data_IF_990052024682
#
_entry.id   IF_990052024682
#
_cell.length_a   1.000
_cell.length_b   1.000
_cell.length_c   1.000
_cell.angle_alpha   90.00
_cell.angle_beta   90.00
_cell.angle_gamma   90.00
#
_symmetry.space_group_name_H-M   'P 1'
#
loop_
_entity.id
_entity.type
_entity.pdbx_description
1 polymer ?
#
# COMPACT_ATOMS: atom_id res chain seq x y z
N UNK A 1 -3.13 42.25 -49.15
CA UNK A 1 -3.16 40.46 -48.89
C UNK A 1 -2.53 40.48 -47.43
N UNK A 2 -3.68 40.65 -46.90
CA UNK A 2 -3.07 40.41 -45.21
C UNK A 2 -3.14 38.79 -44.81
N UNK A 3 -1.84 38.45 -44.88
CA UNK A 3 -1.38 36.94 -44.70
C UNK A 3 -1.76 36.86 -43.17
N UNK A 4 -2.79 35.98 -42.49
CA UNK A 4 -3.01 35.92 -40.91
C UNK A 4 -2.46 34.36 -40.63
N UNK A 5 -1.21 34.18 -40.08
CA UNK A 5 -0.39 33.33 -39.45
C UNK A 5 -1.28 32.73 -38.18
N UNK A 6 -2.01 31.78 -38.23
CA UNK A 6 -2.58 31.05 -37.33
C UNK A 6 -2.12 30.51 -36.56
N UNK A 7 -1.38 30.61 -35.41
CA UNK A 7 -0.36 30.30 -34.31
C UNK A 7 -1.24 28.96 -33.65
N UNK A 8 -1.30 27.81 -34.03
CA UNK A 8 -1.74 26.62 -33.40
C UNK A 8 -1.45 26.43 -31.83
N UNK A 9 -1.60 27.03 -31.15
CA UNK A 9 -0.84 26.40 -29.68
C UNK A 9 -0.91 25.52 -29.28
N UNK A 10 -1.12 24.17 -29.88
CA UNK A 10 -1.13 22.86 -28.69
C UNK A 10 -0.68 22.66 -27.44
N UNK A 11 -1.98 22.82 -26.79
CA UNK A 11 -1.68 22.62 -25.21
C UNK A 11 -1.85 21.07 -25.27
N UNK A 12 -0.11 20.38 -24.76
CA UNK A 12 0.06 19.10 -24.37
C UNK A 12 -0.37 19.46 -23.06
N UNK A 13 -1.68 19.01 -22.79
CA UNK A 13 -2.45 18.55 -21.31
C UNK A 13 -1.69 17.48 -20.88
N UNK A 14 -0.41 17.09 -20.50
CA UNK A 14 -0.16 15.89 -20.00
C UNK A 14 -0.58 15.26 -18.89
N UNK A 15 -1.57 14.31 -19.49
CA UNK A 15 -2.66 13.68 -18.82
C UNK A 15 -1.53 12.97 -17.35
N UNK A 16 -1.33 13.11 -16.81
CA UNK A 16 -1.08 12.76 -15.47
C UNK A 16 -1.46 11.42 -14.87
N UNK A 17 -0.78 10.12 -15.43
CA UNK A 17 -1.58 8.99 -15.03
C UNK A 17 -1.70 9.05 -13.30
N UNK A 18 -2.72 9.39 -12.56
CA UNK A 18 -3.41 8.92 -11.32
C UNK A 18 -2.67 7.77 -10.92
N UNK A 19 -1.61 7.69 -10.30
CA UNK A 19 -1.06 6.50 -10.31
C UNK A 19 -2.17 5.74 -9.37
N UNK A 20 -2.90 4.16 -9.56
CA UNK A 20 -3.98 3.51 -8.98
C UNK A 20 -3.62 2.65 -7.81
N UNK A 21 -4.17 2.47 -6.62
CA UNK A 21 -3.89 1.88 -6.01
C UNK A 21 -4.81 0.82 -6.11
N UNK A 22 -5.97 0.84 -6.80
CA UNK A 22 -6.91 -0.58 -7.04
C UNK A 22 -5.35 -1.68 -7.92
N UNK A 23 -5.49 -2.52 -7.05
CA UNK A 23 -4.76 -3.67 -7.70
C UNK A 23 -4.59 -4.89 -6.36
N UNK A 24 -3.56 -5.82 -6.19
CA UNK A 24 -3.40 -6.60 -5.46
C UNK A 24 -1.81 -6.00 -5.15
N UNK A 25 -1.63 -6.30 -3.61
CA UNK A 25 -0.43 -5.81 -3.32
C UNK A 25 0.38 -6.53 -2.35
N UNK A 26 1.37 -7.30 -2.21
CA UNK A 26 2.33 -8.05 -1.04
C UNK A 26 2.79 -7.34 -0.17
N UNK A 27 3.05 -7.42 0.87
CA UNK A 27 3.83 -7.10 2.23
C UNK A 27 4.98 -6.98 1.80
N UNK A 28 6.23 -6.27 1.41
CA UNK A 28 7.15 -6.64 1.79
C UNK A 28 8.28 -6.32 3.03
N UNK A 29 7.68 -5.21 3.55
CA UNK A 29 8.33 -4.48 4.71
C UNK A 29 6.62 -3.93 5.88
N UNK A 30 7.35 -4.29 6.82
CA UNK A 30 6.55 -3.78 7.99
C UNK A 30 7.67 -3.28 8.98
N UNK A 31 7.31 -1.86 9.67
CA UNK A 31 8.22 -1.03 10.37
C UNK A 31 7.11 -0.98 11.65
N UNK A 32 7.56 -1.37 12.60
CA UNK A 32 6.44 -0.66 14.05
C UNK A 32 7.65 0.19 14.97
N UNK A 33 6.67 0.97 15.93
CA UNK A 33 7.17 2.08 16.79
C UNK A 33 8.50 1.17 17.69
N UNK A 34 7.95 0.09 17.71
CA UNK A 34 8.59 -0.52 18.73
C UNK A 34 10.20 -1.17 18.38
N UNK A 35 10.13 -1.67 16.76
CA UNK A 35 11.10 -1.85 16.12
C UNK A 35 12.45 -1.05 15.79
N UNK A 36 11.84 0.32 15.73
CA UNK A 36 12.52 1.42 15.30
C UNK A 36 13.33 1.86 16.27
N UNK A 37 12.88 1.47 17.44
CA UNK A 37 13.83 1.79 18.71
C UNK A 37 15.07 0.73 18.73
N UNK A 38 15.26 -0.43 18.53
CA UNK A 38 16.10 -1.41 18.57
C UNK A 38 16.83 -1.43 17.63
N UNK A 39 16.99 -1.09 16.40
CA UNK A 39 17.57 -1.00 15.04
C UNK A 39 18.85 -0.42 15.38
N UNK A 40 19.82 -0.24 16.90
CA UNK A 40 20.94 -0.16 17.12
C UNK A 40 21.80 -1.02 17.37
N UNK A 41 21.47 -2.20 17.69
CA UNK A 41 22.45 -3.17 17.67
C UNK A 41 22.67 -4.40 16.70
N UNK A 42 24.08 -4.61 16.41
CA UNK A 42 24.00 -5.66 15.24
C UNK A 42 23.55 -6.98 15.92
N UNK A 43 23.67 -7.01 17.19
CA UNK A 43 23.44 -8.51 17.63
C UNK A 43 22.06 -9.29 17.04
N UNK A 44 21.03 -8.13 16.86
CA UNK A 44 19.75 -8.16 17.23
C UNK A 44 19.91 -8.56 15.89
N UNK A 45 20.53 -7.30 14.80
CA UNK A 45 19.72 -8.12 13.66
C UNK A 45 20.58 -9.33 12.95
N UNK A 46 21.92 -10.01 13.44
CA UNK A 46 21.78 -11.94 13.59
C UNK A 46 21.05 -12.20 13.80
N UNK A 47 20.23 -11.79 15.17
CA UNK A 47 18.75 -13.26 15.41
C UNK A 47 17.99 -12.43 14.76
N UNK A 48 17.44 -11.25 13.82
CA UNK A 48 16.19 -11.20 13.10
C UNK A 48 16.71 -12.06 11.66
N UNK A 49 17.71 -12.12 11.58
CA UNK A 49 18.47 -12.63 10.29
C UNK A 49 18.06 -14.15 9.93
N UNK A 50 18.59 -14.66 11.45
CA UNK A 50 18.56 -16.20 11.69
C UNK A 50 16.94 -16.70 11.64
N UNK A 51 16.23 -16.17 12.41
CA UNK A 51 14.50 -16.12 12.94
C UNK A 51 13.76 -15.94 11.60
N UNK A 52 14.20 -14.77 10.58
CA UNK A 52 13.52 -14.48 9.46
C UNK A 52 14.38 -15.73 8.42
N UNK A 53 14.99 -16.45 8.62
CA UNK A 53 15.22 -16.87 7.47
C UNK A 53 14.72 -18.62 7.35
N UNK A 54 13.59 -18.51 8.43
CA UNK A 54 12.84 -19.85 9.01
C UNK A 54 11.32 -19.50 9.03
N UNK A 55 11.16 -18.43 8.36
CA UNK A 55 9.90 -18.17 8.04
C UNK A 55 9.27 -18.72 6.83
N UNK A 56 8.90 -19.99 6.60
CA UNK A 56 7.97 -20.81 5.72
C UNK A 56 7.39 -19.33 4.90
N UNK A 57 7.11 -19.03 3.73
CA UNK A 57 6.83 -18.14 3.40
C UNK A 57 5.34 -17.54 3.26
N UNK A 58 5.19 -16.83 4.24
CA UNK A 58 3.54 -16.41 4.20
C UNK A 58 4.13 -15.16 3.90
N UNK A 59 2.58 -14.71 2.67
CA UNK A 59 2.75 -13.52 2.19
C UNK A 59 1.71 -13.12 3.04
N UNK A 60 1.82 -11.54 3.01
CA UNK A 60 0.67 -11.10 3.71
C UNK A 60 0.10 -10.39 2.53
N UNK A 61 -1.29 -10.38 1.94
CA UNK A 61 -1.48 -9.71 0.63
C UNK A 61 -2.89 -8.67 0.67
N UNK A 62 -2.57 -7.74 0.32
CA UNK A 62 -4.18 -6.62 0.32
C UNK A 62 -4.57 -6.42 -0.98
N UNK A 63 -5.69 -6.24 -1.18
CA UNK A 63 -6.18 -6.36 -2.36
C UNK A 63 -7.21 -4.55 -2.34
N UNK A 64 -7.17 -3.74 -3.22
CA UNK A 64 -8.14 -2.97 -3.74
C UNK A 64 -8.62 -3.01 -4.84
N UNK A 65 -10.40 -2.61 -4.22
CA UNK A 65 -11.09 -3.03 -5.76
C UNK A 65 -11.42 -1.67 -6.36
N UNK A 66 -11.81 -1.12 -7.39
CA UNK A 66 -12.36 0.08 -7.89
C UNK A 66 -13.82 0.49 -7.43
N UNK A 67 -14.32 -0.07 -6.45
CA UNK A 67 -15.87 0.02 -6.13
C UNK A 67 -15.48 0.78 -4.70
N UNK A 68 -14.29 0.45 -4.05
CA UNK A 68 -13.93 0.83 -2.61
C UNK A 68 -14.12 -0.09 -1.55
N UNK A 69 -14.16 -1.48 -2.05
CA UNK A 69 -13.89 -2.12 -1.45
C UNK A 69 -12.20 -2.83 -1.18
N UNK A 70 -11.86 -3.31 -0.11
CA UNK A 70 -10.36 -4.30 0.09
C UNK A 70 -10.49 -5.34 0.51
N UNK A 71 -9.59 -6.45 0.74
CA UNK A 71 -9.39 -7.46 1.19
C UNK A 71 -8.30 -7.57 2.10
N UNK A 72 -8.11 -8.13 2.86
CA UNK A 72 -6.78 -8.33 3.49
C UNK A 72 -6.33 -9.98 4.03
N UNK A 73 -5.26 -10.90 3.88
CA UNK A 73 -5.42 -12.08 4.36
C UNK A 73 -4.06 -12.28 4.21
N UNK A 74 -3.24 -13.59 4.55
CA UNK A 74 -2.13 -14.39 4.93
C UNK A 74 -2.06 -15.83 4.35
N UNK A 75 -1.54 -15.65 2.98
CA UNK A 75 -1.37 -16.46 2.46
C UNK A 75 -0.18 -17.33 2.65
N UNK A 76 -0.13 -18.95 2.80
CA UNK A 76 1.30 -19.62 2.70
C UNK A 76 1.05 -20.13 1.31
N UNK A 77 2.32 -20.26 1.10
CA UNK A 77 2.98 -20.95 -0.26
C UNK A 77 2.07 -21.95 -0.81
N UNK A 78 1.65 -21.96 -1.89
CA UNK A 78 0.55 -23.02 -2.33
C UNK A 78 -0.84 -23.26 -1.77
N UNK A 79 -1.29 -22.45 -1.03
CA UNK A 79 -3.07 -23.29 -0.64
C UNK A 79 -3.26 -21.69 -0.20
N UNK A 80 -4.26 -20.97 -0.94
CA UNK A 80 -5.01 -20.05 -0.41
C UNK A 80 -6.04 -20.53 0.91
N UNK A 81 -6.03 -20.47 2.08
CA UNK A 81 -6.98 -20.20 2.91
C UNK A 81 -8.03 -19.31 3.00
N UNK A 82 -9.27 -19.48 2.66
CA UNK A 82 -10.35 -19.19 2.37
C UNK A 82 -10.78 -18.27 3.72
N UNK A 83 -10.51 -18.79 4.67
CA UNK A 83 -10.92 -18.56 6.38
C UNK A 83 -10.73 -17.46 7.26
N UNK A 84 -9.19 -16.69 6.09
CA UNK A 84 -8.16 -15.96 6.70
C UNK A 84 -8.20 -14.10 5.95
N UNK A 85 -9.20 -14.26 4.91
CA UNK A 85 -9.54 -13.32 4.67
C UNK A 85 -10.40 -12.11 5.11
N UNK A 86 -10.01 -11.12 5.58
CA UNK A 86 -10.75 -10.03 6.53
C UNK A 86 -11.10 -8.85 5.19
N UNK A 87 -12.33 -8.77 5.16
CA UNK A 87 -13.28 -7.66 3.87
C UNK A 87 -13.20 -6.10 4.45
N UNK A 88 -13.03 -5.51 4.01
CA UNK A 88 -13.41 -3.89 4.56
C UNK A 88 -13.74 -2.94 3.26
N UNK A 89 -13.95 -1.79 3.80
CA UNK A 89 -14.28 -0.67 2.44
C UNK A 89 -13.20 0.21 2.67
N UNK A 90 -12.51 0.96 1.78
CA UNK A 90 -11.27 2.24 1.55
C UNK A 90 -12.35 2.73 0.82
N UNK A 91 -11.50 4.26 1.39
CA UNK A 91 -12.13 5.76 0.80
C UNK A 91 -10.25 6.08 0.68
N UNK A 92 -9.92 6.90 -0.43
CA UNK A 92 -8.95 7.52 -0.49
C UNK A 92 -9.62 8.75 -0.85
N UNK A 93 -9.20 9.91 -0.04
CA UNK A 93 -8.86 11.34 -0.67
C UNK A 93 -7.52 12.17 -0.40
N UNK A 94 -6.77 12.44 -1.69
CA UNK A 94 -5.60 12.89 -2.21
C UNK A 94 -4.58 11.81 -1.15
N UNK A 95 -3.59 11.80 -0.36
CA UNK A 95 -2.85 11.05 0.35
C UNK A 95 -3.36 10.31 1.39
N UNK A 96 -4.53 10.89 1.51
CA UNK A 96 -5.32 9.97 2.97
C UNK A 96 -5.71 8.75 2.86
N UNK A 97 -5.70 7.87 2.69
CA UNK A 97 -6.18 6.14 2.67
C UNK A 97 -6.90 5.94 4.01
N UNK A 98 -8.27 5.51 3.86
CA UNK A 98 -8.95 5.51 5.32
C UNK A 98 -9.61 3.91 4.91
N UNK A 99 -9.44 2.97 6.06
CA UNK A 99 -10.02 1.59 6.28
C UNK A 99 -11.58 1.78 7.03
N UNK A 100 -12.47 1.59 6.54
CA UNK A 100 -13.60 1.59 7.40
C UNK A 100 -14.29 0.40 7.36
N UNK A 101 -15.01 0.17 8.32
CA UNK A 101 -15.80 -1.42 8.96
C UNK A 101 -16.77 -1.52 6.88
N UNK A 102 -16.97 -3.18 7.17
CA UNK A 102 -17.81 -3.79 6.10
C UNK A 102 -19.06 -3.13 6.19
N UNK A 103 -19.70 -2.94 7.21
CA UNK A 103 -21.17 -2.97 7.76
C UNK A 103 -21.46 -1.86 8.08
N UNK A 104 -21.08 -0.96 9.06
CA UNK A 104 -21.11 0.24 10.01
C UNK A 104 -20.57 1.79 8.79
N UNK A 105 -19.82 1.23 8.14
CA UNK A 105 -18.94 2.27 7.47
C UNK A 105 -17.84 2.97 8.64
N UNK A 106 -17.61 2.89 9.93
CA UNK A 106 -16.95 3.74 10.30
C UNK A 106 -15.56 3.40 10.13
N UNK A 107 -14.86 4.63 10.17
CA UNK A 107 -13.61 4.19 10.27
C UNK A 107 -12.54 3.32 11.20
N UNK A 108 -12.08 2.43 10.50
CA UNK A 108 -10.98 1.79 11.73
C UNK A 108 -10.00 2.22 11.66
N UNK A 109 -9.01 2.73 10.91
CA UNK A 109 -8.17 3.16 10.39
C UNK A 109 -7.63 4.29 9.45
N UNK A 110 -6.54 4.99 9.73
CA UNK A 110 -6.19 6.11 8.70
C UNK A 110 -4.91 6.47 8.52
N UNK A 111 -3.86 6.17 7.20
CA UNK A 111 -2.90 5.93 6.68
C UNK A 111 -2.60 7.31 5.91
N UNK A 112 -1.62 8.01 5.49
CA UNK A 112 -1.15 8.52 4.81
C UNK A 112 -0.41 7.71 4.03
N UNK A 113 -0.62 7.86 2.42
CA UNK A 113 0.65 7.26 1.54
C UNK A 113 1.49 8.43 1.16
N UNK A 114 2.61 7.25 1.27
CA UNK A 114 4.06 8.07 1.40
C UNK A 114 5.12 7.85 -0.17
N UNK A 115 4.10 6.85 -0.57
CA UNK A 115 4.66 6.06 -2.07
C UNK A 115 3.66 5.58 -2.53
N UNK A 116 2.81 5.80 -4.03
CA UNK A 116 2.68 5.28 -4.96
C UNK A 116 2.85 5.42 -6.23
N UNK A 117 3.14 4.24 -6.37
CA UNK A 117 3.47 4.10 -7.94
C UNK A 117 2.98 2.82 -8.47
N UNK A 118 3.58 2.58 -10.28
CA UNK A 118 2.98 0.87 -10.51
C UNK A 118 3.42 0.11 -9.98
N UNK A 119 4.49 -0.47 -8.92
CA UNK A 119 5.28 -1.52 -8.36
C UNK A 119 5.00 -1.18 -6.98
N UNK A 120 4.69 0.12 -6.56
CA UNK A 120 5.35 0.26 -4.81
C UNK A 120 4.02 0.80 -4.67
N UNK A 121 3.83 0.33 -3.44
CA UNK A 121 2.87 1.00 -2.40
C UNK A 121 3.08 1.40 -1.01
N UNK A 122 3.73 2.39 -0.25
CA UNK A 122 3.94 2.87 0.81
C UNK A 122 2.81 3.71 1.66
N UNK A 123 2.95 3.26 2.95
CA UNK A 123 2.06 4.22 3.88
C UNK A 123 2.36 4.12 5.18
N UNK A 124 2.29 5.44 6.09
CA UNK A 124 2.29 5.10 7.36
C UNK A 124 0.88 5.31 8.14
N UNK A 125 0.88 4.74 9.54
CA UNK A 125 -0.67 4.93 9.89
C UNK A 125 -0.55 6.55 10.60
N UNK A 126 -1.72 7.69 10.37
CA UNK A 126 -1.50 8.91 11.13
C UNK A 126 -1.31 9.00 12.47
N UNK A 127 -0.36 10.00 12.53
CA UNK A 127 0.11 10.45 13.86
C UNK A 127 0.90 9.24 14.58
N UNK A 128 1.46 8.20 13.57
CA UNK A 128 2.67 7.51 14.14
C UNK A 128 3.33 7.01 12.96
N UNK A 129 4.76 8.17 12.06
CA UNK A 129 5.35 8.38 11.27
C UNK A 129 6.01 6.55 11.72
N UNK A 130 6.07 6.44 12.96
CA UNK A 130 7.18 5.38 13.04
C UNK A 130 6.41 3.35 12.61
N UNK A 131 4.97 3.65 12.41
CA UNK A 131 3.47 2.81 11.95
C UNK A 131 3.71 2.39 10.64
N UNK A 132 5.07 2.29 9.61
CA UNK A 132 4.77 2.17 8.10
C UNK A 132 4.82 0.46 7.40
N UNK A 133 4.47 0.51 6.25
CA UNK A 133 3.66 -0.42 5.52
C UNK A 133 4.00 -0.70 4.28
N UNK A 134 4.92 -1.06 3.85
CA UNK A 134 5.44 -1.13 2.16
C UNK A 134 4.82 -2.45 1.54
N UNK A 135 4.51 -2.22 0.38
CA UNK A 135 3.95 -3.23 -0.40
C UNK A 135 4.43 -3.54 -2.21
N UNK A 136 4.45 -4.33 -2.67
CA UNK A 136 4.92 -4.73 -3.67
C UNK A 136 3.64 -4.88 -4.54
N UNK A 137 3.67 -4.64 -6.14
CA UNK A 137 2.21 -4.94 -6.74
C UNK A 137 2.33 -6.33 -7.39
N UNK A 138 1.25 -7.04 -6.72
CA UNK A 138 1.28 -8.80 -7.38
C UNK A 138 0.81 -8.40 -9.04
N UNK A 139 1.52 -9.28 -10.09
CA UNK A 139 1.32 -9.43 -10.88
C UNK A 139 -0.09 -10.18 -11.09
#
# INVERSE_FOLDING_TARGET
>A
MKTVLAVFLTAFLGVGQAQSIVGTWQMTEEKSCLTSQFEESDTEKELLQSFGSSSSAVAKIIKFDPKGKGEEGIFKTGKRRSGDLESFRYQLSGDELQFLDKKSGIIKERFVIDELSSITLRFHRVGKECEERTFTRVK
#
